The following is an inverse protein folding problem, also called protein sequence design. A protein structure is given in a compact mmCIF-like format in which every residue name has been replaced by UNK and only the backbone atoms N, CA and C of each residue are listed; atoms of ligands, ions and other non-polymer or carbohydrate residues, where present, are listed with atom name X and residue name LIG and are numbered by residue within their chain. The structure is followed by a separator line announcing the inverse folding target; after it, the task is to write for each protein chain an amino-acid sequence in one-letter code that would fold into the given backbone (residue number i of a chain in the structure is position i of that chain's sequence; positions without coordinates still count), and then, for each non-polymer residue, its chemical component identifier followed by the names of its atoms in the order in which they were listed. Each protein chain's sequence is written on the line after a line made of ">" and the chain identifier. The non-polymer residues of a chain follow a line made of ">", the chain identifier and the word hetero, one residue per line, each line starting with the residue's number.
data_IF_982623784756
#
_entry.id   IF_982623784756
#
_cell.length_a   1.000
_cell.length_b   1.000
_cell.length_c   1.000
_cell.angle_alpha   90.00
_cell.angle_beta   90.00
_cell.angle_gamma   90.00
#
_symmetry.space_group_name_H-M   'P 1'
#
loop_
_entity.id
_entity.type
_entity.pdbx_description
1 polymer ?
#
# COMPACT_ATOMS: atom_id res chain seq x y z
N UNK A 1 -1.31 8.33 -14.35
CA UNK A 1 -1.38 8.38 -12.61
C UNK A 1 -2.94 9.12 -12.65
N UNK A 2 -3.91 8.14 -12.22
CA UNK A 2 -3.77 6.43 -11.67
C UNK A 2 -4.25 6.11 -10.40
N UNK A 3 -6.00 6.29 -11.02
CA UNK A 3 -6.83 5.83 -10.82
C UNK A 3 -7.35 5.18 -9.24
N UNK A 4 -6.21 4.21 -8.63
CA UNK A 4 -5.79 3.68 -7.73
C UNK A 4 -5.13 4.50 -6.59
N UNK A 5 -4.71 5.70 -6.75
CA UNK A 5 -4.89 6.46 -5.15
C UNK A 5 -5.65 7.32 -5.19
N UNK A 6 -6.34 7.71 -6.35
CA UNK A 6 -7.79 8.21 -5.69
C UNK A 6 -8.79 7.20 -5.28
N UNK A 7 -9.08 5.88 -5.30
CA UNK A 7 -9.74 4.98 -5.42
C UNK A 7 -9.32 4.89 -3.49
N UNK A 8 -8.04 4.81 -3.49
CA UNK A 8 -7.65 4.41 -1.83
C UNK A 8 -8.11 5.72 -1.03
N UNK A 9 -7.62 7.03 -1.18
CA UNK A 9 -8.19 8.10 -0.92
C UNK A 9 -9.37 8.46 -0.69
N UNK A 10 -10.11 8.35 -1.55
CA UNK A 10 -11.71 8.14 -1.62
C UNK A 10 -12.32 6.96 -0.18
N UNK A 11 -11.72 5.77 -0.33
CA UNK A 11 -12.26 4.77 0.86
C UNK A 11 -11.62 5.45 2.21
N UNK A 12 -10.49 5.96 1.88
CA UNK A 12 -9.88 6.70 3.45
C UNK A 12 -10.85 8.20 3.58
N UNK A 13 -11.43 8.82 3.02
CA UNK A 13 -12.47 10.09 2.86
C UNK A 13 -13.54 9.43 3.65
N UNK A 14 -14.36 8.13 2.84
CA UNK A 14 -15.54 7.60 3.49
C UNK A 14 -15.49 7.04 4.80
N UNK A 15 -14.48 6.55 5.42
CA UNK A 15 -14.01 6.18 6.89
C UNK A 15 -14.23 7.48 7.41
N UNK A 16 -13.50 8.43 6.85
CA UNK A 16 -13.63 9.82 7.97
C UNK A 16 -14.71 10.02 8.41
N UNK A 17 -15.52 10.30 7.11
CA UNK A 17 -16.56 10.97 7.23
C UNK A 17 -18.09 10.29 7.95
N UNK A 18 -18.18 8.43 7.85
CA UNK A 18 -18.40 7.76 8.45
C UNK A 18 -18.24 7.75 10.25
N UNK A 19 -16.65 8.00 10.64
CA UNK A 19 -16.36 8.27 11.97
C UNK A 19 -16.74 9.73 12.56
N UNK A 20 -17.00 10.77 11.61
CA UNK A 20 -17.56 11.86 11.87
C UNK A 20 -18.96 11.29 12.19
N UNK A 21 -19.65 11.26 11.25
CA UNK A 21 -20.99 10.65 11.48
C UNK A 21 -21.90 10.20 12.57
N UNK A 22 -20.87 8.92 13.10
CA UNK A 22 -20.90 8.16 14.56
C UNK A 22 -20.87 8.90 16.06
N UNK A 23 -19.72 9.72 15.35
CA UNK A 23 -19.33 10.78 16.44
C UNK A 23 -20.05 11.79 16.80
N UNK A 24 -21.00 12.64 15.81
CA UNK A 24 -22.17 13.20 15.86
C UNK A 24 -23.43 13.01 16.31
N UNK A 25 -23.64 11.46 15.49
CA UNK A 25 -24.54 10.98 16.40
C UNK A 25 -24.88 10.32 17.90
N UNK A 26 -23.28 10.07 18.23
CA UNK A 26 -23.41 9.64 19.66
C UNK A 26 -23.24 11.47 20.55
N UNK A 27 -22.65 12.51 20.00
CA UNK A 27 -22.80 13.86 20.75
C UNK A 27 -24.40 14.74 20.52
N UNK A 28 -25.14 14.39 19.64
CA UNK A 28 -26.46 14.78 19.16
C UNK A 28 -27.44 14.52 20.09
N UNK A 29 -27.50 13.40 21.10
CA UNK A 29 -28.43 12.88 21.71
C UNK A 29 -28.61 13.37 23.19
N UNK A 30 -28.20 14.13 23.38
CA UNK A 30 -28.86 14.81 24.79
C UNK A 30 -30.22 16.09 24.55
N UNK A 31 -31.56 15.53 24.43
CA UNK A 31 -32.43 16.45 24.72
C UNK A 31 -32.19 16.67 26.01
N UNK A 32 -31.97 17.89 26.45
CA UNK A 32 -31.63 18.56 27.22
C UNK A 32 -33.03 18.92 27.85
N UNK A 33 -33.25 18.09 29.52
CA UNK A 33 -34.42 18.66 30.00
C UNK A 33 -34.56 20.52 29.77
N UNK A 34 -35.96 21.11 29.57
CA UNK A 34 -36.19 22.22 29.40
C UNK A 34 -35.83 23.02 30.61
N UNK A 35 -34.74 24.11 30.64
CA UNK A 35 -33.94 25.36 31.77
C UNK A 35 -35.56 25.91 31.80
N UNK A 36 -36.02 26.14 33.49
CA UNK A 36 -36.64 27.09 34.41
C UNK A 36 -36.07 27.74 35.14
N UNK A 37 -36.46 28.70 35.50
CA UNK A 37 -35.78 29.87 36.70
C UNK A 37 -36.03 29.77 37.87
N UNK A 38 -35.03 29.94 38.42
CA UNK A 38 -34.92 29.82 40.45
C UNK A 38 -35.77 29.81 40.77
N UNK A 39 -36.53 30.76 40.29
CA UNK A 39 -37.98 32.04 41.36
C UNK A 39 -39.10 31.24 40.92
N UNK A 40 -39.25 30.42 39.64
CA UNK A 40 -40.27 29.55 39.72
C UNK A 40 -40.04 28.17 40.44
N UNK A 41 -38.92 27.55 40.49
CA UNK A 41 -38.76 26.55 41.27
C UNK A 41 -39.07 26.98 42.66
N UNK A 42 -38.65 28.08 43.12
CA UNK A 42 -38.58 28.20 44.53
C UNK A 42 -40.41 28.63 45.13
N UNK A 43 -41.28 28.96 43.85
CA UNK A 43 -42.78 29.10 44.01
C UNK A 43 -43.06 28.06 44.04
N UNK A 44 -42.77 26.94 43.03
CA UNK A 44 -42.97 25.46 43.05
C UNK A 44 -43.10 24.61 43.85
N UNK A 45 -41.79 24.73 44.95
CA UNK A 45 -41.33 24.07 46.38
C UNK A 45 -42.10 24.28 47.17
N UNK A 46 -42.12 25.90 47.38
CA UNK A 46 -43.60 26.47 48.05
C UNK A 46 -44.80 26.18 48.10
N UNK A 47 -44.95 25.67 47.22
CA UNK A 47 -46.20 25.18 46.72
C UNK A 47 -47.13 24.00 46.89
N UNK A 48 -46.10 23.28 47.10
CA UNK A 48 -45.93 21.63 47.32
C UNK A 48 -46.26 20.97 46.06
N UNK A 49 -45.86 21.76 45.03
CA UNK A 49 -45.58 21.09 43.38
C UNK A 49 -45.07 20.34 43.09
N UNK A 50 -43.55 20.29 44.23
CA UNK A 50 -42.14 19.39 43.90
C UNK A 50 -42.00 18.54 44.92
N UNK A 51 -41.66 17.05 44.54
CA UNK A 51 -41.21 16.10 45.31
C UNK A 51 -39.84 16.21 45.82
N UNK A 52 -38.81 16.03 45.00
CA UNK A 52 -37.08 16.08 45.09
C UNK A 52 -36.55 17.18 44.44
N UNK A 53 -36.02 17.46 44.50
CA UNK A 53 -34.33 18.78 44.33
C UNK A 53 -33.44 17.76 44.28
N UNK A 54 -32.79 17.31 43.59
CA UNK A 54 -31.42 16.97 43.17
C UNK A 54 -30.41 18.25 42.75
N UNK A 55 -29.35 18.51 43.56
CA UNK A 55 -28.53 19.13 43.72
C UNK A 55 -27.19 18.68 43.19
N UNK A 56 -26.89 19.03 42.15
CA UNK A 56 -25.35 18.83 41.67
C UNK A 56 -24.59 19.97 41.61
N UNK A 57 -23.39 20.64 42.07
CA UNK A 57 -23.33 21.58 42.43
C UNK A 57 -23.78 22.84 42.18
N UNK A 58 -24.04 23.41 40.99
CA UNK A 58 -24.94 24.68 40.66
C UNK A 58 -26.67 24.59 40.26
N UNK A 59 -25.98 23.14 39.55
CA UNK A 59 -27.14 22.87 39.09
C UNK A 59 -28.30 21.97 39.53
N UNK A 60 -29.35 22.14 39.54
CA UNK A 60 -30.65 22.06 40.35
C UNK A 60 -31.76 21.16 39.47
N UNK A 61 -31.43 19.68 39.37
CA UNK A 61 -32.83 19.09 38.94
C UNK A 61 -34.07 18.49 39.64
N UNK A 62 -35.15 18.95 39.02
CA UNK A 62 -36.38 19.03 39.66
C UNK A 62 -37.15 18.33 39.62
N UNK A 63 -37.77 16.96 40.28
CA UNK A 63 -38.27 16.11 40.08
C UNK A 63 -39.95 15.63 40.68
N UNK A 64 -40.68 15.66 40.11
CA UNK A 64 -42.55 15.34 40.82
C UNK A 64 -43.05 13.56 40.27
N UNK A 65 -43.51 13.35 40.64
CA UNK A 65 -43.56 11.82 40.83
C UNK A 65 -42.92 10.65 40.44
N UNK A 66 -41.84 11.15 40.54
CA UNK A 66 -40.46 10.28 39.60
C UNK A 66 -39.78 10.58 38.33
N UNK A 67 -40.92 11.40 37.98
CA UNK A 67 -39.84 11.80 36.38
C UNK A 67 -38.88 13.43 36.73
N UNK A 68 -38.03 13.27 35.92
CA UNK A 68 -37.19 14.78 35.75
C UNK A 68 -38.12 15.89 34.97
N UNK A 69 -38.30 16.68 35.49
CA UNK A 69 -39.24 17.69 34.97
C UNK A 69 -38.70 18.71 34.21
N UNK A 70 -37.83 19.39 34.64
CA UNK A 70 -37.34 20.56 34.56
C UNK A 70 -36.01 20.94 35.47
N UNK A 71 -34.28 21.58 34.58
CA UNK A 71 -33.19 21.93 35.50
C UNK A 71 -33.71 23.27 36.06
N UNK A 72 -32.74 23.79 36.83
CA UNK A 72 -32.60 25.61 37.32
C UNK A 72 -31.21 25.41 37.82
N UNK A 73 -30.73 26.18 37.87
CA UNK A 73 -29.16 26.79 37.88
C UNK A 73 -29.62 27.58 39.70
N UNK A 74 -28.34 27.48 40.87
CA UNK A 74 -28.82 28.46 41.63
C UNK A 74 -27.17 29.25 41.43
N UNK A 75 -27.33 30.40 42.19
CA UNK A 75 -25.92 31.30 42.60
C UNK A 75 -24.91 30.50 43.56
N UNK A 76 -24.06 30.94 42.75
CA UNK A 76 -22.87 29.94 43.42
C UNK A 76 -22.79 30.05 44.85
N UNK A 77 -22.12 29.15 45.83
CA UNK A 77 -22.13 29.87 47.01
C UNK A 77 -22.86 29.85 48.03
N UNK A 78 -24.69 29.85 46.94
CA UNK A 78 -25.89 29.75 47.93
C UNK A 78 -26.54 28.55 48.29
N UNK A 79 -27.22 28.23 49.41
CA UNK A 79 -27.61 26.88 49.79
C UNK A 79 -29.37 26.93 49.28
N UNK A 80 -29.45 26.22 48.24
CA UNK A 80 -31.09 25.88 47.99
C UNK A 80 -31.41 25.41 49.49
N UNK A 81 -31.15 25.12 50.49
CA UNK A 81 -31.72 24.58 51.55
C UNK A 81 -32.37 26.46 52.48
N UNK A 82 -31.58 26.68 51.96
CA UNK A 82 -31.97 28.35 52.80
C UNK A 82 -32.45 28.85 51.74
N UNK A 83 -32.63 29.41 50.65
CA UNK A 83 -33.76 29.78 49.93
C UNK A 83 -35.38 29.30 49.82
N UNK A 84 -35.31 27.63 50.40
CA UNK A 84 -36.47 27.31 50.10
C UNK A 84 -36.90 27.39 51.59
N UNK A 85 -36.28 27.15 52.57
CA UNK A 85 -36.89 26.90 54.10
C UNK A 85 -37.86 28.01 54.47
N UNK A 86 -38.74 27.66 55.38
CA UNK A 86 -39.67 29.22 55.76
C UNK A 86 -39.02 29.87 56.30
N UNK A 87 -39.70 30.96 57.19
CA UNK A 87 -39.31 31.59 58.38
C UNK A 87 -38.59 30.86 59.37
N UNK A 88 -39.30 29.85 59.95
CA UNK A 88 -39.04 28.94 60.94
C UNK A 88 -37.27 28.03 60.62
N UNK A 89 -36.97 27.75 59.51
CA UNK A 89 -35.90 26.95 59.04
C UNK A 89 -36.77 25.51 58.83
N UNK A 90 -37.74 25.35 58.32
CA UNK A 90 -38.66 24.48 58.18
C UNK A 90 -38.74 24.10 56.39
N UNK A 91 -38.15 22.83 55.76
CA UNK A 91 -38.55 22.79 54.65
C UNK A 91 -40.04 22.37 54.59
N UNK A 92 -40.59 22.99 53.23
CA UNK A 92 -42.13 22.65 52.78
C UNK A 92 -42.42 21.03 53.46
N UNK A 93 -43.43 20.65 54.05
CA UNK A 93 -43.61 19.32 53.95
C UNK A 93 -43.64 18.30 52.86
N UNK A 94 -42.75 17.28 52.66
CA UNK A 94 -42.84 16.34 51.08
C UNK A 94 -41.67 16.82 50.66
N UNK A 95 -41.45 17.68 50.41
CA UNK A 95 -40.04 18.21 49.71
C UNK A 95 -38.76 17.44 50.46
N UNK A 96 -38.33 16.72 49.26
CA UNK A 96 -36.82 15.76 49.82
C UNK A 96 -35.84 16.79 48.72
N UNK A 97 -34.11 17.07 49.62
CA UNK A 97 -33.52 17.74 48.82
C UNK A 97 -32.21 16.79 49.21
N UNK A 98 -31.50 16.33 47.76
CA UNK A 98 -30.83 15.26 47.85
C UNK A 98 -29.18 15.71 47.17
N UNK A 99 -28.48 16.21 48.25
CA UNK A 99 -27.31 16.86 47.38
C UNK A 99 -26.25 15.15 46.70
N UNK A 100 -25.83 15.58 45.72
CA UNK A 100 -25.05 14.58 44.80
C UNK A 100 -23.33 14.78 45.33
N UNK A 101 -23.03 14.17 46.13
CA UNK A 101 -21.36 14.32 45.99
C UNK A 101 -21.01 13.89 44.05
N UNK A 102 -20.05 15.31 43.71
CA UNK A 102 -19.83 15.22 42.68
C UNK A 102 -18.13 14.26 42.71
N UNK A 103 -18.50 13.15 42.96
CA UNK A 103 -16.78 12.75 42.99
C UNK A 103 -16.11 12.88 42.22
N UNK A 104 -14.74 13.46 42.02
CA UNK A 104 -14.14 13.61 40.94
C UNK A 104 -13.46 12.41 40.12
N UNK A 105 -13.71 10.81 40.69
CA UNK A 105 -13.74 10.54 39.74
C UNK A 105 -14.64 9.53 38.98
N UNK A 106 -15.44 10.23 39.35
CA UNK A 106 -16.77 9.78 37.49
C UNK A 106 -16.72 10.67 36.64
N UNK A 107 -16.28 12.02 36.88
CA UNK A 107 -15.85 13.04 35.74
C UNK A 107 -14.39 12.26 35.35
N UNK A 108 -13.66 11.97 35.93
CA UNK A 108 -12.22 11.28 35.23
C UNK A 108 -12.21 9.51 34.42
N UNK A 109 -13.16 9.12 35.12
CA UNK A 109 -13.48 7.70 34.13
C UNK A 109 -14.77 8.32 33.06
N UNK A 110 -15.47 9.28 33.05
CA UNK A 110 -16.16 9.91 31.76
C UNK A 110 -14.60 10.67 30.52
N UNK A 111 -14.00 11.41 31.29
CA UNK A 111 -12.76 11.81 30.49
C UNK A 111 -11.97 10.32 29.42
N UNK A 112 -12.04 9.65 30.36
CA UNK A 112 -11.22 8.61 29.66
C UNK A 112 -12.34 7.67 28.56
N UNK A 113 -13.14 7.63 28.86
CA UNK A 113 -14.60 7.18 28.07
C UNK A 113 -14.86 7.98 26.76
N UNK A 114 -14.99 9.00 26.90
CA UNK A 114 -14.67 10.40 25.85
C UNK A 114 -13.83 10.27 24.50
N UNK A 115 -12.41 9.80 25.86
CA UNK A 115 -11.08 9.74 24.85
C UNK A 115 -10.90 7.97 24.11
N UNK A 116 -11.35 6.99 24.39
CA UNK A 116 -11.70 5.98 23.99
C UNK A 116 -11.45 5.57 22.68
N UNK A 117 -12.78 6.38 22.21
CA UNK A 117 -13.04 6.19 20.30
C UNK A 117 -11.35 6.96 20.05
N UNK A 118 -11.25 8.01 20.37
CA UNK A 118 -10.05 8.52 19.40
C UNK A 118 -8.87 8.31 19.76
N UNK A 119 -8.49 7.41 20.73
CA UNK A 119 -7.39 6.62 20.61
C UNK A 119 -7.58 5.30 19.86
N UNK A 120 -8.61 4.87 20.05
CA UNK A 120 -8.52 3.24 19.47
C UNK A 120 -8.69 3.54 18.06
N UNK A 121 -9.75 4.94 17.08
CA UNK A 121 -9.01 5.10 16.04
C UNK A 121 -7.34 5.53 15.73
N UNK A 122 -6.72 6.40 16.60
CA UNK A 122 -5.48 6.42 16.02
C UNK A 122 -5.03 5.18 15.99
N UNK A 123 -4.85 4.20 16.79
CA UNK A 123 -4.40 3.05 16.91
C UNK A 123 -4.47 1.93 15.55
N UNK A 124 -5.93 1.97 15.48
CA UNK A 124 -6.21 1.14 14.14
C UNK A 124 -5.33 2.44 12.78
N UNK A 125 -5.83 3.82 12.77
CA UNK A 125 -5.09 4.55 11.67
C UNK A 125 -3.14 3.96 11.66
N UNK A 126 -2.60 3.94 12.76
CA UNK A 126 -1.15 3.23 12.87
C UNK A 126 -0.94 1.81 12.47
N UNK A 127 -1.84 1.13 12.62
CA UNK A 127 -1.93 -0.14 12.03
C UNK A 127 -1.92 -0.86 11.12
N UNK A 128 -3.13 0.40 10.29
CA UNK A 128 -3.36 0.17 8.74
C UNK A 128 -2.16 0.83 7.86
N UNK A 129 -1.72 1.68 8.92
CA UNK A 129 -0.14 2.53 7.91
C UNK A 129 1.10 1.71 7.99
N UNK A 130 1.34 0.70 9.04
CA UNK A 130 1.89 -0.26 9.32
C UNK A 130 1.87 -1.57 8.31
N UNK A 131 0.67 -1.81 7.74
CA UNK A 131 0.55 -2.67 6.75
C UNK A 131 0.88 -2.58 5.64
N UNK A 132 0.25 -1.26 5.69
CA UNK A 132 0.07 -0.81 3.74
C UNK A 132 1.59 -0.42 3.37
N UNK A 133 2.70 -0.03 4.53
CA UNK A 133 4.16 0.16 3.99
C UNK A 133 4.97 -1.41 3.84
N UNK A 134 4.23 -2.14 3.80
CA UNK A 134 4.25 -3.43 3.38
C UNK A 134 4.46 -4.27 1.86
N UNK A 135 3.11 -3.54 1.35
CA UNK A 135 3.52 -3.50 -0.21
C UNK A 135 3.71 -2.78 -1.02
N UNK A 136 4.10 -1.20 -0.64
CA UNK A 136 4.46 -0.52 -1.57
C UNK A 136 6.08 -0.95 -1.86
N UNK A 137 7.00 -1.75 -1.54
CA UNK A 137 8.25 -1.87 -1.78
C UNK A 137 7.96 -2.94 -3.54
N UNK A 138 6.62 -2.76 -3.85
CA UNK A 138 7.19 -3.59 -4.85
C UNK A 138 6.41 -2.64 -5.74
N UNK A 139 6.05 -1.84 -5.63
CA UNK A 139 5.84 -0.15 -7.05
C UNK A 139 7.19 0.42 -7.38
N UNK A 140 8.25 0.46 -6.24
CA UNK A 140 9.44 1.21 -6.19
C UNK A 140 10.20 0.28 -6.76
N UNK A 141 9.92 -1.42 -7.40
CA UNK A 141 11.35 -2.27 -7.98
C UNK A 141 10.90 -2.18 -9.55
N UNK A 142 9.68 -1.26 -9.99
CA UNK A 142 9.48 -1.35 -11.55
C UNK A 142 10.69 -1.22 -12.05
N UNK A 143 11.75 -0.17 -11.85
CA UNK A 143 12.99 0.54 -12.07
C UNK A 143 14.16 -0.12 -12.10
N UNK A 144 14.06 -1.13 -11.27
CA UNK A 144 15.42 -1.86 -10.99
C UNK A 144 14.63 -3.44 -11.30
N UNK A 145 14.69 -3.90 -12.30
CA UNK A 145 15.04 -4.90 -12.80
C UNK A 145 14.89 -6.28 -12.04
N UNK A 146 13.54 -6.64 -11.24
CA UNK A 146 14.17 -8.19 -10.90
C UNK A 146 14.32 -8.95 -11.74
N UNK A 147 15.45 -8.76 -12.58
CA UNK A 147 16.29 -9.98 -13.56
C UNK A 147 16.75 -11.13 -12.90
N UNK A 148 15.57 -12.06 -12.99
CA UNK A 148 15.60 -13.18 -12.86
C UNK A 148 17.18 -13.63 -12.96
N UNK A 149 17.77 -13.64 -12.17
CA UNK A 149 19.38 -13.64 -12.13
C UNK A 149 19.37 -14.94 -13.34
N UNK A 150 20.00 -14.33 -14.81
CA UNK A 150 20.06 -15.40 -15.75
C UNK A 150 21.22 -16.10 -15.47
N UNK A 151 21.48 -16.95 -14.74
CA UNK A 151 22.80 -17.83 -14.25
C UNK A 151 22.68 -18.65 -15.28
N UNK A 152 23.92 -18.31 -15.85
CA UNK A 152 24.21 -18.42 -17.20
C UNK A 152 24.55 -19.89 -16.92
N UNK A 153 23.80 -21.31 -17.58
CA UNK A 153 23.59 -22.41 -17.17
C UNK A 153 25.06 -22.68 -17.95
N UNK A 154 25.98 -24.16 -17.69
CA UNK A 154 26.63 -24.60 -18.43
C UNK A 154 25.80 -26.02 -19.22
N UNK A 155 25.35 -25.87 -20.70
CA UNK A 155 24.51 -26.91 -21.30
C UNK A 155 25.24 -28.10 -21.31
N UNK A 156 25.17 -29.04 -20.84
CA UNK A 156 25.69 -30.46 -21.14
C UNK A 156 25.69 -31.28 -22.32
N UNK A 157 24.75 -30.30 -23.42
CA UNK A 157 24.45 -30.93 -24.71
C UNK A 157 25.89 -30.87 -25.77
N UNK A 158 26.02 -31.42 -26.40
CA UNK A 158 27.52 -31.27 -27.59
C UNK A 158 27.12 -31.17 -29.01
N UNK A 159 27.81 -30.98 -29.84
CA UNK A 159 27.60 -31.49 -31.51
C UNK A 159 27.50 -33.16 -31.69
N UNK A 160 27.70 -33.86 -30.60
CA UNK A 160 26.82 -34.74 -31.03
C UNK A 160 25.88 -35.40 -30.78
N UNK A 161 24.85 -34.28 -30.28
CA UNK A 161 22.91 -34.30 -29.95
C UNK A 161 23.02 -33.62 -31.14
N UNK A 162 23.66 -32.78 -31.90
CA UNK A 162 22.83 -32.54 -33.06
C UNK A 162 23.09 -32.98 -34.50
N UNK A 163 22.06 -33.78 -35.44
CA UNK A 163 22.16 -34.59 -36.37
C UNK A 163 21.42 -33.52 -37.61
N UNK A 164 22.23 -33.78 -38.83
CA UNK A 164 21.69 -33.23 -40.53
C UNK A 164 21.87 -32.06 -40.66
N UNK A 165 22.94 -31.26 -39.51
CA UNK A 165 23.20 -29.98 -40.06
C UNK A 165 24.95 -30.03 -40.24
N UNK A 166 25.55 -30.89 -40.90
CA UNK A 166 27.14 -30.81 -40.75
C UNK A 166 27.51 -29.52 -41.53
N UNK A 167 27.19 -29.12 -42.11
CA UNK A 167 27.85 -27.34 -42.69
C UNK A 167 28.10 -26.76 -41.73
N UNK A 168 26.94 -26.27 -40.93
CA UNK A 168 26.81 -25.25 -40.23
C UNK A 168 27.83 -25.77 -39.10
N UNK A 169 27.59 -27.29 -38.62
CA UNK A 169 28.30 -27.43 -37.86
C UNK A 169 29.36 -27.09 -37.92
N UNK A 170 30.24 -27.80 -38.71
CA UNK A 170 31.76 -27.44 -39.33
C UNK A 170 32.31 -25.58 -39.34
N UNK A 171 31.00 -24.67 -39.62
CA UNK A 171 31.27 -23.10 -39.15
C UNK A 171 31.35 -22.89 -38.09
N UNK A 172 30.36 -23.64 -36.98
CA UNK A 172 30.14 -23.47 -36.03
C UNK A 172 31.53 -24.03 -34.86
N UNK A 173 32.10 -24.71 -35.45
CA UNK A 173 33.20 -25.07 -34.94
C UNK A 173 34.47 -24.42 -34.77
N UNK A 174 34.62 -23.61 -35.16
CA UNK A 174 35.48 -22.42 -35.39
C UNK A 174 35.29 -21.59 -34.26
N UNK A 175 33.85 -20.95 -34.24
CA UNK A 175 33.49 -20.43 -33.22
C UNK A 175 33.94 -20.97 -31.47
N UNK A 176 33.53 -22.13 -31.46
CA UNK A 176 34.11 -23.28 -30.47
C UNK A 176 35.74 -22.86 -29.83
N UNK A 177 36.22 -22.98 -31.23
CA UNK A 177 38.20 -22.76 -31.02
C UNK A 177 38.49 -21.65 -30.83
N UNK A 178 37.67 -20.47 -31.08
CA UNK A 178 37.92 -19.19 -30.66
C UNK A 178 37.26 -19.33 -29.32
N UNK A 179 36.40 -19.55 -29.24
CA UNK A 179 36.18 -19.49 -26.81
C UNK A 179 36.94 -19.76 -25.84
N UNK A 180 37.60 -22.05 -26.83
CA UNK A 180 38.27 -22.45 -25.95
C UNK A 180 40.07 -21.71 -26.01
N UNK A 181 40.54 -21.24 -27.21
CA UNK A 181 41.60 -20.83 -27.28
C UNK A 181 41.79 -19.01 -27.91
N UNK A 182 41.49 -18.33 -27.08
CA UNK A 182 41.60 -16.91 -27.38
C UNK A 182 42.86 -16.44 -27.47
N UNK A 183 43.70 -16.92 -26.74
CA UNK A 183 44.86 -16.19 -26.78
C UNK A 183 45.58 -16.45 -28.17
N UNK A 184 45.61 -17.80 -28.66
CA UNK A 184 45.88 -18.33 -30.38
C UNK A 184 45.67 -17.50 -31.01
N UNK A 185 44.28 -17.26 -31.16
CA UNK A 185 43.93 -16.06 -32.22
C UNK A 185 43.97 -14.73 -31.92
N UNK A 186 44.18 -14.59 -31.09
CA UNK A 186 44.72 -12.65 -30.79
C UNK A 186 46.15 -12.81 -31.06
N UNK A 187 47.34 -13.71 -30.55
CA UNK A 187 48.21 -13.41 -31.14
C UNK A 187 48.93 -13.60 -32.55
N UNK A 188 47.69 -14.20 -33.47
CA UNK A 188 48.02 -14.07 -35.07
C UNK A 188 47.38 -12.58 -35.59
N UNK A 189 46.34 -12.04 -34.77
CA UNK A 189 45.60 -10.60 -35.44
C UNK A 189 44.06 -10.79 -35.46
N UNK A 190 43.99 -12.09 -35.68
CA UNK A 190 42.21 -12.77 -35.34
C UNK A 190 41.45 -11.58 -35.27
N UNK A 191 40.30 -11.11 -35.61
CA UNK A 191 39.50 -10.65 -34.39
C UNK A 191 38.15 -11.87 -34.37
N UNK A 192 37.80 -12.09 -33.11
CA UNK A 192 36.75 -12.80 -32.76
C UNK A 192 35.47 -12.19 -33.31
N UNK A 193 34.41 -12.62 -34.11
CA UNK A 193 33.28 -12.59 -34.43
C UNK A 193 32.29 -12.41 -33.38
N UNK A 194 31.64 -11.24 -33.53
CA UNK A 194 31.03 -10.54 -32.67
C UNK A 194 29.62 -11.28 -32.47
N UNK A 195 29.58 -11.40 -33.60
CA UNK A 195 28.16 -12.58 -33.40
C UNK A 195 27.71 -13.08 -34.63
N UNK A 196 26.70 -14.50 -34.41
CA UNK A 196 26.48 -14.92 -35.41
C UNK A 196 24.54 -15.10 -35.30
N UNK A 197 24.24 -14.94 -37.12
CA UNK A 197 22.89 -15.63 -37.21
C UNK A 197 22.48 -16.50 -37.58
N UNK A 198 21.97 -17.24 -36.57
CA UNK A 198 21.38 -18.91 -37.41
C UNK A 198 19.71 -18.28 -38.13
N UNK A 199 19.75 -18.53 -39.35
CA UNK A 199 18.83 -18.95 -40.02
C UNK A 199 17.96 -19.77 -40.70
N UNK A 200 16.92 -20.20 -40.84
CA UNK A 200 16.34 -21.17 -41.07
C UNK A 200 14.40 -21.44 -40.45
N UNK A 201 14.13 -22.20 -41.13
CA UNK A 201 12.51 -22.43 -40.75
C UNK A 201 12.45 -22.77 -39.15
N UNK A 202 11.20 -22.70 -38.27
CA UNK A 202 11.04 -23.19 -37.25
C UNK A 202 11.12 -24.44 -37.03
N UNK A 203 11.84 -25.55 -35.90
CA UNK A 203 11.71 -26.62 -35.48
C UNK A 203 13.50 -27.14 -36.56
N UNK A 204 13.79 -26.23 -37.14
CA UNK A 204 15.27 -26.72 -37.59
C UNK A 204 16.56 -26.94 -36.21
N UNK A 205 16.28 -26.81 -34.84
CA UNK A 205 17.35 -27.08 -34.26
C UNK A 205 18.23 -25.84 -33.97
N UNK A 206 18.39 -24.75 -34.52
CA UNK A 206 18.86 -23.35 -34.03
C UNK A 206 19.07 -23.44 -32.56
N UNK A 207 18.40 -23.46 -31.72
CA UNK A 207 18.91 -23.15 -30.65
C UNK A 207 19.43 -24.60 -29.90
N UNK A 208 19.16 -25.54 -29.98
CA UNK A 208 19.79 -26.53 -30.06
C UNK A 208 21.50 -26.95 -29.85
N UNK A 209 21.42 -26.54 -31.48
CA UNK A 209 22.64 -26.09 -31.70
C UNK A 209 23.85 -25.02 -31.77
N UNK A 210 22.92 -23.60 -30.62
CA UNK A 210 23.46 -22.79 -29.95
C UNK A 210 23.85 -23.21 -29.12
N UNK A 211 23.44 -24.23 -28.00
CA UNK A 211 23.42 -25.05 -26.89
C UNK A 211 24.69 -25.47 -27.14
N UNK A 212 24.61 -26.50 -27.97
CA UNK A 212 25.43 -27.69 -28.39
C UNK A 212 27.37 -26.66 -28.45
N UNK A 213 27.42 -25.83 -29.39
CA UNK A 213 28.15 -24.59 -29.24
C UNK A 213 29.06 -24.52 -27.77
N UNK A 214 28.39 -23.92 -27.22
CA UNK A 214 28.77 -23.43 -25.55
C UNK A 214 28.80 -24.54 -24.54
N UNK A 215 28.12 -25.68 -25.02
CA UNK A 215 28.59 -27.07 -24.34
C UNK A 215 29.71 -27.57 -24.68
N UNK A 216 30.01 -27.48 -26.00
CA UNK A 216 31.50 -27.85 -26.40
C UNK A 216 32.65 -26.93 -25.73
N UNK A 217 32.20 -25.15 -26.30
CA UNK A 217 32.99 -24.92 -25.93
C UNK A 217 33.37 -25.03 -23.87
N UNK A 218 32.32 -25.49 -23.12
CA UNK A 218 32.37 -25.41 -22.10
C UNK A 218 32.20 -24.12 -20.93
N UNK A 219 31.83 -22.79 -21.49
CA UNK A 219 31.25 -21.77 -21.52
C UNK A 219 29.73 -21.67 -21.24
N UNK A 220 29.46 -20.25 -20.39
CA UNK A 220 28.27 -19.99 -19.82
C UNK A 220 27.41 -19.81 -20.87
N UNK A 221 26.41 -20.42 -21.19
CA UNK A 221 24.90 -19.85 -21.71
C UNK A 221 24.05 -19.04 -21.30
N UNK A 222 23.86 -17.96 -21.69
CA UNK A 222 22.62 -16.94 -21.58
C UNK A 222 21.74 -17.05 -22.78
N UNK A 223 20.36 -17.35 -22.64
CA UNK A 223 19.28 -17.37 -23.59
C UNK A 223 18.34 -16.47 -22.91
N UNK A 224 17.98 -15.82 -24.15
CA UNK A 224 16.24 -14.51 -23.93
C UNK A 224 15.58 -15.14 -25.13
N UNK A 225 14.52 -14.78 -24.48
CA UNK A 225 13.81 -14.54 -26.50
C UNK A 225 13.41 -13.18 -26.65
N UNK A 226 13.61 -12.56 -28.24
CA UNK A 226 13.78 -11.20 -28.52
C UNK A 226 12.15 -10.67 -28.28
N UNK A 227 10.95 -11.29 -28.01
CA UNK A 227 9.64 -10.81 -27.65
C UNK A 227 9.88 -10.60 -26.41
N UNK A 228 10.58 -11.26 -25.03
CA UNK A 228 10.89 -9.81 -24.00
C UNK A 228 11.39 -8.98 -23.88
N UNK A 229 12.06 -8.60 -24.55
CA UNK A 229 12.55 -7.40 -25.14
C UNK A 229 11.28 -6.29 -25.53
N UNK A 230 10.55 -6.63 -25.74
CA UNK A 230 9.31 -5.66 -26.21
C UNK A 230 7.94 -5.45 -25.18
N UNK A 231 8.49 -4.88 -24.65
CA UNK A 231 7.09 -4.32 -23.39
C UNK A 231 6.68 -3.00 -23.88
N UNK A 232 4.92 -3.06 -22.91
CA UNK A 232 4.35 -1.67 -23.02
C UNK A 232 4.57 -0.59 -22.38
N UNK A 233 5.79 -0.58 -21.46
CA UNK A 233 6.62 0.32 -20.69
C UNK A 233 7.69 0.47 -21.35
N UNK A 234 8.06 1.99 -22.05
CA UNK A 234 9.01 2.83 -22.76
C UNK A 234 9.95 2.34 -21.68
N UNK A 235 11.44 1.96 -22.50
CA UNK A 235 13.06 1.85 -21.61
C UNK A 235 12.70 0.91 -20.86
N UNK A 236 12.15 -0.24 -20.18
CA UNK A 236 12.08 -1.28 -19.75
C UNK A 236 13.26 -2.45 -20.43
N UNK A 237 12.41 -2.28 -22.18
CA UNK A 237 13.43 -3.36 -22.79
C UNK A 237 14.58 -3.01 -22.76
N UNK A 238 15.36 -1.60 -22.79
CA UNK A 238 16.82 -1.11 -22.83
C UNK A 238 17.46 -1.65 -21.85
N UNK A 239 16.69 -1.43 -20.56
CA UNK A 239 17.05 -1.78 -19.28
C UNK A 239 17.62 -3.51 -19.43
N UNK A 240 17.11 -4.41 -19.55
CA UNK A 240 17.03 -5.78 -20.04
C UNK A 240 18.02 -5.80 -20.68
N UNK A 241 18.61 -5.16 -21.70
CA UNK A 241 19.42 -4.91 -22.84
C UNK A 241 20.77 -5.32 -22.08
N UNK A 242 20.85 -4.36 -21.34
CA UNK A 242 21.84 -3.37 -20.72
C UNK A 242 22.40 -4.63 -19.36
N UNK A 243 21.10 -5.27 -18.74
CA UNK A 243 21.75 -5.80 -17.58
C UNK A 243 21.79 -7.29 -17.80
N UNK A 244 21.25 -7.68 -19.13
CA UNK A 244 22.37 -8.72 -19.82
C UNK A 244 23.12 -8.90 -19.91
N UNK A 245 23.83 -7.62 -21.01
CA UNK A 245 25.13 -7.99 -21.11
C UNK A 245 26.25 -7.28 -19.92
N UNK A 246 25.52 -6.97 -19.08
CA UNK A 246 26.83 -7.04 -18.17
C UNK A 246 26.65 -7.69 -16.85
N UNK A 247 25.74 -9.09 -17.02
CA UNK A 247 25.65 -10.19 -16.36
C UNK A 247 26.71 -11.18 -17.48
N UNK A 248 26.50 -11.15 -18.79
CA UNK A 248 27.44 -11.63 -19.67
C UNK A 248 28.75 -11.32 -19.84
N UNK A 249 29.45 -10.42 -19.81
CA UNK A 249 30.39 -9.92 -19.01
C UNK A 249 31.41 -10.14 -18.25
N UNK A 250 30.60 -10.08 -17.14
CA UNK A 250 31.38 -10.84 -15.51
C UNK A 250 31.72 -12.11 -15.92
N UNK A 251 30.95 -12.93 -16.86
CA UNK A 251 30.50 -14.38 -16.66
C UNK A 251 31.89 -14.69 -18.20
N UNK A 252 32.47 -13.28 -19.16
CA UNK A 252 33.11 -13.89 -19.85
C UNK A 252 34.50 -15.05 -19.82
N UNK A 253 34.65 -16.14 -20.83
CA UNK A 253 34.04 -16.11 -21.96
C UNK A 253 32.73 -16.72 -21.91
N UNK A 254 31.92 -16.43 -22.16
CA UNK A 254 30.15 -17.18 -22.53
C UNK A 254 29.29 -16.63 -23.63
N UNK A 255 28.00 -17.74 -23.83
CA UNK A 255 27.78 -17.33 -25.14
C UNK A 255 26.35 -16.48 -24.77
N UNK A 256 25.64 -15.12 -25.04
CA UNK A 256 24.40 -14.75 -25.29
C UNK A 256 23.50 -15.39 -26.45
N UNK A 257 22.90 -16.12 -26.40
CA UNK A 257 21.72 -16.70 -27.49
C UNK A 257 19.98 -15.71 -27.06
N UNK A 258 20.06 -15.04 -28.73
CA UNK A 258 18.54 -14.38 -28.25
C UNK A 258 17.83 -15.24 -29.33
N UNK A 259 17.07 -15.99 -29.17
CA UNK A 259 15.73 -16.51 -29.77
C UNK A 259 14.78 -15.50 -30.28
N UNK A 260 14.15 -15.59 -31.54
CA UNK A 260 13.27 -15.05 -31.98
C UNK A 260 13.52 -13.10 -31.86
N UNK A 261 15.02 -12.61 -32.34
CA UNK A 261 15.14 -11.55 -32.68
C UNK A 261 14.53 -10.43 -33.58
N UNK A 262 14.24 -11.28 -34.94
CA UNK A 262 12.97 -10.63 -35.52
C UNK A 262 11.67 -9.84 -35.11
N UNK A 263 11.80 -10.34 -33.61
CA UNK A 263 10.12 -9.50 -32.96
C UNK A 263 11.14 -8.11 -32.35
N UNK A 264 12.38 -7.77 -32.45
CA UNK A 264 12.58 -6.86 -32.32
C UNK A 264 13.20 -5.84 -33.32
N UNK A 265 13.76 -6.93 -34.08
CA UNK A 265 14.50 -5.82 -35.23
C UNK A 265 13.50 -5.52 -36.49
N UNK A 266 12.50 -5.96 -36.17
CA UNK A 266 11.43 -5.19 -37.28
C UNK A 266 10.64 -3.81 -37.49
N UNK A 267 11.31 -3.23 -38.53
CA UNK A 267 10.51 -2.08 -38.75
C UNK A 267 9.45 -2.34 -38.98
N UNK A 268 8.02 -1.16 -38.91
CA UNK A 268 7.38 -1.50 -40.09
C UNK A 268 6.69 0.00 -39.84
N UNK A 269 5.99 0.35 -40.83
CA UNK A 269 5.55 2.32 -41.21
C UNK A 269 4.36 2.14 -40.71
N UNK A 270 4.50 4.33 -40.51
CA UNK A 270 3.62 4.88 -40.13
C UNK A 270 2.26 4.49 -39.43
N UNK A 271 2.13 3.59 -38.37
CA UNK A 271 1.29 3.56 -37.52
C UNK A 271 1.45 4.75 -35.94
N UNK A 272 0.92 5.79 -36.12
CA UNK A 272 0.10 6.78 -35.44
C UNK A 272 -0.03 5.61 -33.55
N UNK A 273 1.12 5.25 -32.81
CA UNK A 273 1.22 4.85 -31.91
C UNK A 273 2.45 4.69 -31.34
N UNK A 274 2.57 5.30 -30.33
CA UNK A 274 3.86 5.28 -29.03
C UNK A 274 4.31 3.78 -28.97
N UNK A 275 4.13 2.59 -29.49
CA UNK A 275 4.73 1.31 -29.04
C UNK A 275 6.15 1.72 -30.64
N UNK A 276 6.45 2.44 -30.85
CA UNK A 276 7.33 2.34 -32.23
C UNK A 276 8.87 2.87 -31.72
N UNK A 277 8.56 3.92 -30.42
CA UNK A 277 9.93 4.78 -29.50
C UNK A 277 10.56 3.71 -28.81
N UNK A 278 9.83 2.68 -27.94
CA UNK A 278 10.43 1.76 -27.25
C UNK A 278 10.79 0.93 -28.01
N UNK A 279 10.60 0.07 -29.32
CA UNK A 279 11.40 -1.03 -29.54
C UNK A 279 12.43 -0.48 -30.04
N UNK A 280 12.61 1.11 -31.11
CA UNK A 280 13.69 1.68 -31.26
C UNK A 280 14.89 2.08 -30.50
N UNK A 281 13.94 2.51 -29.22
CA UNK A 281 14.90 2.82 -27.99
C UNK A 281 15.78 1.36 -27.26
N UNK A 282 15.31 0.00 -27.53
CA UNK A 282 15.77 -1.25 -27.15
C UNK A 282 17.09 -1.81 -28.48
N UNK A 283 16.22 -1.51 -29.46
CA UNK A 283 17.66 -2.22 -30.46
C UNK A 283 19.04 -1.06 -30.93
N UNK A 284 18.69 -0.14 -30.22
CA UNK A 284 19.64 1.25 -30.39
C UNK A 284 20.55 1.27 -28.83
#
# INVERSE_FOLDING_TARGET
>A
MGSRWLRNGFIYLLILVAVVAIVYSFFGRSEGLKSEDLTTVLAAAKAGDIDEIIVDGDSLTIRQGGEDLYKSRKEEGSSIYDLVANENGAIPEGLTISVKSSGGWGNWLGIMITFLPLLLFGAILIFFMRQAQGSNSQAMSFGKSKAKQITGNRPTVTFADVAGVDEARAELQEIVEFLKFPEKFAALGARIPRGVLLLGPPGTGKTLLARAVAGEAGVPFFSISGSEFVEMFVGVGASRVRDLFDQAKRNAPCIVFVDEIDAVGRQRGSGLGGSHDEREQTLN
#
